data_IF_438343698364
#
_entry.id   IF_438343698364
#
_cell.length_a   1.000
_cell.length_b   1.000
_cell.length_c   1.000
_cell.angle_alpha   90.00
_cell.angle_beta   90.00
_cell.angle_gamma   90.00
#
_symmetry.space_group_name_H-M   'P 1'
#
loop_
_entity.id
_entity.type
_entity.pdbx_description
1 polymer ?
#
# COMPACT_ATOMS: atom_id res chain seq x y z
N UNK A 1 23.70 20.57 11.63
CA UNK A 1 22.98 19.91 11.70
C UNK A 1 22.32 19.76 10.10
N UNK A 2 23.01 18.40 9.50
CA UNK A 2 22.26 18.39 8.18
C UNK A 2 20.91 18.40 7.94
N UNK A 3 20.30 19.47 7.51
CA UNK A 3 18.37 19.16 7.14
C UNK A 3 18.36 17.87 6.79
N UNK A 4 18.13 16.96 7.72
CA UNK A 4 18.08 15.48 7.13
C UNK A 4 17.21 15.49 5.87
N UNK A 5 18.59 14.52 4.54
CA UNK A 5 17.94 14.55 3.23
C UNK A 5 16.46 13.89 3.08
N UNK A 6 15.87 12.80 3.92
CA UNK A 6 14.62 12.43 4.19
C UNK A 6 13.73 13.45 4.20
N UNK A 7 13.90 14.59 5.62
CA UNK A 7 13.03 15.81 5.74
C UNK A 7 12.65 16.48 3.54
N UNK A 8 13.79 16.51 3.61
CA UNK A 8 13.63 17.36 2.13
C UNK A 8 12.96 16.55 0.81
N UNK A 9 13.43 15.16 1.09
CA UNK A 9 12.65 14.14 0.49
C UNK A 9 11.13 13.91 0.34
N UNK A 10 10.66 14.24 1.96
CA UNK A 10 9.56 14.05 2.28
C UNK A 10 8.41 15.50 2.00
N UNK A 11 9.25 16.38 1.95
CA UNK A 11 8.74 17.91 1.26
C UNK A 11 8.84 17.63 -0.02
N UNK A 12 9.59 17.49 -0.80
CA UNK A 12 9.36 16.89 -2.00
C UNK A 12 8.32 15.94 -2.78
N UNK A 13 7.37 15.57 -1.62
CA UNK A 13 6.73 14.39 -2.00
C UNK A 13 7.32 12.81 -2.22
N UNK A 14 8.55 12.77 -1.76
CA UNK A 14 9.47 11.64 -2.19
C UNK A 14 9.76 10.60 -0.74
N UNK A 15 8.43 10.81 -0.37
CA UNK A 15 8.03 10.22 1.04
C UNK A 15 7.57 8.98 1.11
N UNK A 16 7.39 8.69 2.20
CA UNK A 16 6.65 7.11 2.49
C UNK A 16 4.70 7.46 1.90
N UNK A 17 5.07 7.58 0.64
CA UNK A 17 3.15 8.00 -0.16
C UNK A 17 2.49 6.87 0.05
N UNK A 18 1.66 7.84 1.48
CA UNK A 18 0.00 6.72 2.49
C UNK A 18 -0.66 6.41 1.27
N UNK A 19 -0.76 6.20 0.01
CA UNK A 19 -1.60 6.50 -0.82
C UNK A 19 -3.11 5.60 -0.41
N UNK A 20 -4.11 6.14 -0.35
CA UNK A 20 -5.40 5.27 -0.36
C UNK A 20 -5.37 4.89 -1.65
N UNK A 21 -5.71 3.52 -1.40
CA UNK A 21 -5.87 2.91 -2.84
C UNK A 21 -7.20 2.00 -3.13
N UNK A 22 -7.95 2.06 -3.60
CA UNK A 22 -9.24 1.35 -3.89
C UNK A 22 -9.01 -0.09 -4.44
N UNK A 23 -9.46 -0.86 -4.02
CA UNK A 23 -9.06 -2.06 -4.37
C UNK A 23 -10.08 -3.30 -4.27
N UNK A 24 -10.83 -4.05 -5.47
CA UNK A 24 -11.75 -5.18 -5.41
C UNK A 24 -10.81 -6.85 -5.66
N UNK A 25 -11.57 -7.24 -5.32
CA UNK A 25 -11.46 -8.85 -5.94
C UNK A 25 -11.80 -8.82 -7.54
N UNK A 26 -11.22 -8.82 -8.60
CA UNK A 26 -11.51 -9.43 -9.62
C UNK A 26 -12.92 -10.86 -9.91
N UNK A 27 -13.18 -11.77 -8.98
CA UNK A 27 -14.03 -12.41 -8.26
C UNK A 27 -14.64 -11.49 -7.74
N UNK A 28 -16.24 -11.15 -8.41
CA UNK A 28 -17.04 -10.35 -7.92
C UNK A 28 -17.66 -10.76 -6.37
N UNK A 29 -17.94 -12.08 -6.46
CA UNK A 29 -19.10 -12.81 -5.25
C UNK A 29 -17.89 -12.44 -4.13
N UNK A 30 -16.16 -12.22 -4.13
CA UNK A 30 -15.53 -12.32 -2.91
C UNK A 30 -15.74 -10.88 -2.34
N UNK A 31 -16.36 -10.27 -3.25
CA UNK A 31 -16.37 -8.29 -2.60
C UNK A 31 -17.13 -8.23 -1.42
N UNK A 32 -18.68 -9.29 -1.68
CA UNK A 32 -19.51 -9.16 -0.42
C UNK A 32 -19.66 -9.88 0.73
N UNK A 33 -18.17 -10.92 0.43
CA UNK A 33 -17.85 -12.06 1.91
C UNK A 33 -16.71 -11.75 2.88
N UNK A 34 -15.80 -11.01 1.91
CA UNK A 34 -13.98 -10.79 2.35
C UNK A 34 -14.11 -9.58 1.99
N UNK A 35 -13.84 -9.05 3.02
CA UNK A 35 -13.91 -7.31 3.61
C UNK A 35 -12.30 -7.27 4.13
N UNK A 36 -11.81 -6.54 2.73
CA UNK A 36 -10.14 -6.13 2.75
C UNK A 36 -9.63 -5.12 3.87
N UNK A 37 -9.13 -5.46 5.32
CA UNK A 37 -8.74 -4.74 6.33
C UNK A 37 -7.60 -3.94 5.92
N UNK A 38 -6.22 -4.67 5.32
CA UNK A 38 -5.08 -3.80 4.92
C UNK A 38 -4.48 -4.40 4.07
N UNK A 39 -3.43 -3.54 3.26
CA UNK A 39 -2.61 -4.28 2.60
C UNK A 39 -0.88 -3.53 3.26
N UNK A 40 -0.60 -4.86 3.27
CA UNK A 40 0.84 -4.27 3.73
C UNK A 40 2.07 -4.92 2.81
N UNK A 41 3.27 -4.06 2.39
CA UNK A 41 4.16 -4.55 1.40
C UNK A 41 5.08 -3.76 0.27
N UNK A 42 5.83 -4.22 -0.20
CA UNK A 42 7.10 -3.25 -0.50
C UNK A 42 6.76 -3.56 -2.39
N UNK A 43 6.77 -2.09 -2.86
CA UNK A 43 6.94 -2.04 -4.11
C UNK A 43 8.12 -1.33 -4.65
N UNK A 44 8.97 -2.50 -5.20
CA UNK A 44 10.49 -1.84 -5.71
C UNK A 44 10.39 -2.04 -7.27
N UNK A 45 11.33 -0.69 -7.56
CA UNK A 45 11.27 -0.41 -9.27
C UNK A 45 12.16 -2.21 -9.69
N UNK A 46 11.33 -2.46 -10.79
CA UNK A 46 12.14 -3.56 -11.28
C UNK A 46 12.25 -5.50 -10.60
N UNK A 47 11.60 -4.78 -9.07
CA UNK A 47 11.57 -6.07 -7.62
C UNK A 47 10.38 -7.00 -7.97
N UNK A 48 9.45 -5.72 -8.52
CA UNK A 48 8.28 -6.55 -8.65
C UNK A 48 7.00 -6.02 -7.33
N UNK A 49 5.97 -6.56 -6.80
CA UNK A 49 5.42 -6.35 -5.61
C UNK A 49 5.03 -7.27 -5.14
N UNK A 50 5.62 -7.00 -3.65
CA UNK A 50 5.22 -8.15 -2.48
C UNK A 50 4.73 -7.08 -1.53
N UNK A 51 3.16 -8.00 -1.47
CA UNK A 51 2.36 -7.91 -0.95
C UNK A 51 1.51 -8.64 0.07
N UNK A 52 1.34 -8.60 1.80
CA UNK A 52 0.34 -9.07 2.31
C UNK A 52 -0.94 -8.78 2.37
N UNK A 53 -1.99 -9.45 2.30
CA UNK A 53 -3.38 -9.11 2.24
C UNK A 53 -3.58 -9.26 3.70
N UNK A 54 -4.58 -8.30 4.54
CA UNK A 54 -5.38 -8.71 5.61
C UNK A 54 -6.41 -8.75 4.92
N UNK A 55 -7.31 -9.68 5.75
CA UNK A 55 -8.84 -9.59 5.23
C UNK A 55 -9.74 -10.50 5.92
N UNK A 56 -10.50 -10.15 6.38
CA UNK A 56 -11.91 -10.47 7.25
C UNK A 56 -13.42 -11.36 6.91
N UNK A 57 -13.20 -12.29 6.87
CA UNK A 57 -14.59 -13.47 6.17
C UNK A 57 -15.25 -13.70 7.46
N UNK A 58 -16.62 -13.18 6.57
CA UNK A 58 -18.08 -13.04 7.34
C UNK A 58 -18.36 -14.46 7.06
#
# INVERSE_FOLDING_TARGET
MLNNIFNVLDKLGVGTQKRAMSMRFSNTALNTQIMLQRLEGYHGINDGLSVELICLST
#
